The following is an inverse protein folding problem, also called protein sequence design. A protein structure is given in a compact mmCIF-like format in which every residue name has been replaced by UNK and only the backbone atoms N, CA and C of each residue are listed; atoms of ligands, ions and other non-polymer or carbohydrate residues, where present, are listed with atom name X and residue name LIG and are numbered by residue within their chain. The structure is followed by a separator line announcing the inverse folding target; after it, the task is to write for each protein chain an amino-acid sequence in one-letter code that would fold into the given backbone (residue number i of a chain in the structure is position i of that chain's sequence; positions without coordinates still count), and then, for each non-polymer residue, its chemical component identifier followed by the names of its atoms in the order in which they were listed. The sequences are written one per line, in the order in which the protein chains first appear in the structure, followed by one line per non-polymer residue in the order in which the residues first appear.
data_IF_202675938452
#
_entry.id   IF_202675938452
#
_cell.length_a   1.000
_cell.length_b   1.000
_cell.length_c   1.000
_cell.angle_alpha   90.00
_cell.angle_beta   90.00
_cell.angle_gamma   90.00
#
_symmetry.space_group_name_H-M   'P 1'
#
loop_
_entity.id
_entity.type
_entity.pdbx_description
1 polymer ?
#
# COMPACT_ATOMS: atom_id res chain seq x y z
N UNK A 1 11.42 -20.96 2.10
CA UNK A 1 11.51 -20.02 2.53
C UNK A 1 11.90 -19.65 4.05
N UNK A 2 13.07 -19.24 4.97
CA UNK A 2 12.45 -18.67 6.00
C UNK A 2 12.30 -17.87 6.44
N UNK A 3 10.49 -17.75 7.02
CA UNK A 3 10.19 -16.92 6.89
C UNK A 3 10.15 -15.97 8.28
N UNK A 4 10.65 -16.62 9.17
CA UNK A 4 11.75 -16.05 10.57
C UNK A 4 11.82 -15.07 10.44
N UNK A 5 12.11 -14.40 9.35
CA UNK A 5 12.96 -12.87 9.32
C UNK A 5 12.50 -11.91 8.31
N UNK A 6 11.00 -12.80 8.33
CA UNK A 6 10.38 -11.85 7.05
C UNK A 6 9.31 -11.12 8.27
N UNK A 7 9.37 -9.86 7.41
CA UNK A 7 8.09 -8.49 8.20
C UNK A 7 7.39 -7.71 7.24
N UNK A 8 6.26 -7.30 7.92
CA UNK A 8 5.46 -6.82 6.45
C UNK A 8 5.23 -5.33 7.42
N UNK A 9 4.64 -4.21 6.30
CA UNK A 9 4.21 -3.35 6.29
C UNK A 9 3.43 -2.96 5.34
N UNK A 10 2.64 -1.24 5.37
CA UNK A 10 1.89 -0.60 4.43
C UNK A 10 1.58 0.11 5.10
N UNK A 11 1.22 1.36 3.82
CA UNK A 11 0.59 2.94 4.02
C UNK A 11 1.83 4.08 5.16
N UNK A 12 2.45 3.60 4.81
CA UNK A 12 3.51 4.02 5.66
C UNK A 12 3.39 6.19 5.08
N UNK A 13 2.92 6.36 4.02
CA UNK A 13 3.10 7.90 3.38
C UNK A 13 4.04 8.34 3.72
N UNK A 14 5.12 8.51 3.90
CA UNK A 14 6.31 9.22 4.58
C UNK A 14 5.97 10.70 3.49
N UNK A 15 5.98 11.69 3.87
CA UNK A 15 6.21 13.10 3.60
C UNK A 15 4.67 13.25 3.14
N UNK A 16 3.89 12.55 3.81
CA UNK A 16 2.29 13.13 3.15
C UNK A 16 1.38 13.71 4.23
N UNK A 17 1.72 15.11 4.31
CA UNK A 17 1.02 16.01 5.46
C UNK A 17 -0.63 15.68 5.48
N UNK A 18 -1.37 15.23 4.39
CA UNK A 18 -2.58 15.43 4.87
C UNK A 18 -3.11 13.89 5.14
N UNK A 19 -2.08 12.50 4.82
CA UNK A 19 -2.93 11.34 5.55
C UNK A 19 -3.02 11.73 7.54
N UNK A 20 -2.17 12.89 7.68
CA UNK A 20 -2.48 12.72 9.18
C UNK A 20 -4.16 13.20 9.46
N UNK A 21 -4.57 13.66 8.63
CA UNK A 21 -6.56 14.42 9.04
C UNK A 21 -6.96 12.66 8.21
N UNK A 22 -6.36 12.52 6.88
CA UNK A 22 -7.52 11.24 6.28
C UNK A 22 -7.73 10.31 7.17
N UNK A 23 -6.41 9.36 7.56
CA UNK A 23 -6.29 8.28 8.77
C UNK A 23 -6.24 8.70 10.21
N UNK A 24 -6.82 10.10 11.01
CA UNK A 24 -6.62 10.70 11.65
C UNK A 24 -5.31 10.11 13.10
N UNK A 25 -3.92 10.24 12.03
CA UNK A 25 -3.03 10.07 12.92
C UNK A 25 -2.31 11.00 14.14
N UNK A 26 -2.35 10.34 15.10
CA UNK A 26 -2.11 10.93 16.57
C UNK A 26 -0.41 12.49 16.15
N UNK A 27 -1.02 13.10 15.14
CA UNK A 27 -0.24 13.96 15.04
C UNK A 27 -0.86 15.52 14.88
N UNK A 28 -0.31 16.62 15.02
CA UNK A 28 -0.41 17.83 14.38
C UNK A 28 -0.40 18.01 13.26
N UNK A 29 -1.30 18.75 12.52
CA UNK A 29 -1.78 18.70 10.99
C UNK A 29 -0.39 20.06 10.72
N UNK A 30 0.80 19.82 11.32
CA UNK A 30 1.87 20.98 10.54
C UNK A 30 3.33 20.21 10.03
N UNK A 31 4.04 20.97 9.03
CA UNK A 31 4.87 19.53 8.63
C UNK A 31 6.48 19.77 9.64
N UNK A 32 6.47 19.96 10.66
CA UNK A 32 7.17 19.65 11.99
C UNK A 32 6.58 18.19 12.35
N UNK A 33 5.05 18.03 12.28
CA UNK A 33 5.09 17.06 13.00
C UNK A 33 4.79 16.00 12.05
N UNK A 34 4.59 16.02 10.40
CA UNK A 34 5.04 15.35 9.48
C UNK A 34 6.85 14.92 9.26
N UNK A 35 7.21 15.58 10.04
CA UNK A 35 8.94 15.19 10.38
C UNK A 35 8.65 14.05 11.49
N UNK A 36 8.37 14.33 12.55
CA UNK A 36 7.85 13.69 13.85
C UNK A 36 7.33 12.40 13.08
N UNK A 37 6.64 11.88 12.51
CA UNK A 37 5.67 10.90 12.09
C UNK A 37 6.63 10.03 11.29
N UNK A 38 7.48 10.90 10.27
CA UNK A 38 8.24 10.45 9.40
C UNK A 38 9.67 9.50 10.06
N UNK A 39 10.11 9.99 11.35
CA UNK A 39 11.12 9.46 11.99
C UNK A 39 10.25 8.17 12.71
N UNK A 40 9.04 8.37 13.28
CA UNK A 40 8.53 7.38 14.56
C UNK A 40 8.42 5.87 13.71
N UNK A 41 8.12 6.44 12.25
CA UNK A 41 8.65 4.91 11.62
C UNK A 41 9.14 4.83 11.09
N UNK A 42 10.09 5.76 10.46
CA UNK A 42 11.21 4.83 10.10
C UNK A 42 12.03 4.21 11.48
N UNK A 43 12.14 4.74 12.54
CA UNK A 43 12.91 4.24 13.83
C UNK A 43 12.44 2.97 13.64
N UNK A 44 11.07 2.47 13.79
CA UNK A 44 10.58 1.22 13.62
C UNK A 44 11.62 0.14 12.74
N UNK A 45 11.80 0.51 11.82
CA UNK A 45 12.49 -0.41 10.87
C UNK A 45 14.42 -0.29 11.60
N UNK A 46 14.73 0.77 12.34
CA UNK A 46 16.01 0.50 13.28
C UNK A 46 16.06 -0.47 13.72
N UNK A 47 14.82 -0.90 14.36
CA UNK A 47 14.54 -1.66 15.43
C UNK A 47 14.60 -3.46 15.44
N UNK A 48 14.69 -3.03 13.78
CA UNK A 48 14.88 -4.67 13.22
C UNK A 48 15.77 -5.52 12.84
N UNK A 49 15.72 -6.63 13.36
CA UNK A 49 17.14 -7.36 13.25
C UNK A 49 17.70 -7.24 11.94
N UNK A 50 18.78 -7.70 12.46
CA UNK A 50 19.78 -7.49 10.87
C UNK A 50 19.82 -8.30 10.36
N UNK A 51 19.52 -8.47 8.83
CA UNK A 51 19.69 -9.46 7.87
C UNK A 51 17.82 -9.81 7.45
N UNK A 52 17.23 -8.85 8.22
CA UNK A 52 15.71 -9.35 8.07
C UNK A 52 15.28 -8.48 6.70
N UNK A 53 14.57 -9.64 5.79
CA UNK A 53 13.33 -8.85 4.62
C UNK A 53 12.41 -8.70 4.77
N UNK A 54 11.95 -6.66 4.75
CA UNK A 54 10.89 -6.39 4.71
C UNK A 54 9.61 -6.28 3.67
N UNK A 55 8.93 -6.77 3.72
CA UNK A 55 7.69 -6.75 2.43
C UNK A 55 6.50 -5.69 2.50
N UNK A 56 6.81 -4.39 1.76
CA UNK A 56 5.98 -3.33 2.20
C UNK A 56 5.03 -3.80 0.67
N UNK A 57 3.62 -3.56 1.24
CA UNK A 57 2.58 -3.48 0.58
C UNK A 57 1.83 -1.98 -0.14
N UNK A 58 3.50 -1.41 -0.33
CA UNK A 58 2.80 -0.61 -1.23
C UNK A 58 2.81 0.94 -0.28
N UNK A 59 2.32 1.90 -1.30
CA UNK A 59 1.95 3.34 -0.73
C UNK A 59 2.93 4.15 0.33
N UNK A 60 4.11 3.89 0.25
CA UNK A 60 5.60 4.26 0.77
C UNK A 60 5.86 5.71 1.58
N UNK A 61 5.04 6.61 0.56
CA UNK A 61 5.69 8.07 0.47
C UNK A 61 4.93 8.75 -0.52
N UNK A 62 4.38 9.73 -0.14
CA UNK A 62 3.87 11.22 -0.96
C UNK A 62 3.68 12.38 -0.87
N UNK A 63 4.26 12.97 -1.94
CA UNK A 63 4.63 13.96 -1.88
C UNK A 63 4.91 14.62 -3.03
N UNK A 64 4.40 15.90 -4.30
CA UNK A 64 4.86 16.49 -4.82
C UNK A 64 6.00 17.05 -5.41
N UNK A 65 6.49 17.36 -4.07
CA UNK A 65 7.85 18.47 -3.91
C UNK A 65 9.17 17.25 -2.92
N UNK A 66 8.97 15.68 -3.07
CA UNK A 66 9.44 15.04 -2.78
C UNK A 66 10.62 14.51 -3.89
N UNK A 67 12.25 14.98 -3.23
CA UNK A 67 13.30 14.35 -4.13
C UNK A 67 14.12 13.31 -4.10
N UNK A 68 14.71 12.58 -5.08
CA UNK A 68 14.66 11.12 -5.19
C UNK A 68 16.52 11.27 -3.82
N UNK A 69 16.47 11.78 -3.81
CA UNK A 69 17.94 12.02 -2.69
C UNK A 69 17.28 11.69 -1.40
N UNK A 70 15.97 12.30 -0.72
CA UNK A 70 15.14 12.27 0.07
C UNK A 70 14.87 10.81 0.55
N UNK A 71 14.20 10.45 -0.80
CA UNK A 71 13.44 9.05 -0.82
C UNK A 71 14.32 8.49 -0.30
N UNK A 72 15.79 8.06 -1.21
CA UNK A 72 16.57 7.33 -1.28
C UNK A 72 17.35 7.08 0.18
N UNK A 73 17.38 8.18 0.90
CA UNK A 73 17.66 8.19 2.05
C UNK A 73 16.83 7.57 3.17
N UNK A 74 16.16 7.41 3.23
CA UNK A 74 14.91 6.97 3.88
C UNK A 74 14.96 5.31 3.46
N UNK A 75 14.95 4.92 2.42
CA UNK A 75 14.91 3.57 1.98
C UNK A 75 16.68 2.68 2.19
N UNK A 76 17.52 3.64 2.06
CA UNK A 76 18.62 3.45 2.50
C UNK A 76 18.76 3.18 4.15
N UNK A 77 17.84 3.86 4.85
CA UNK A 77 18.10 3.65 6.30
C UNK A 77 17.14 2.45 6.82
N UNK A 78 16.24 1.77 5.87
CA UNK A 78 15.10 1.56 6.08
C UNK A 78 15.97 0.13 5.83
N UNK A 79 17.50 0.02 4.81
CA UNK A 79 17.73 -0.96 4.70
C UNK A 79 18.90 -1.54 5.53
N UNK A 80 19.66 -0.64 6.33
CA UNK A 80 20.74 -0.34 7.29
C UNK A 80 20.65 -2.02 7.93
N UNK A 81 21.99 -2.52 8.35
CA UNK A 81 22.27 -4.08 8.60
C UNK A 81 21.89 -5.10 7.77
N UNK A 82 21.95 -4.96 6.68
CA UNK A 82 21.97 -5.69 5.46
C UNK A 82 20.43 -6.02 5.30
N UNK A 83 19.58 -5.78 6.06
CA UNK A 83 18.24 -5.83 5.46
C UNK A 83 18.20 -5.76 3.91
N UNK A 84 16.86 -6.64 3.49
CA UNK A 84 16.42 -6.47 2.43
C UNK A 84 14.78 -5.63 2.10
N UNK A 85 14.31 -5.04 1.28
CA UNK A 85 13.74 -4.18 1.17
C UNK A 85 12.59 -4.79 -0.09
N UNK A 86 11.92 -5.62 0.20
CA UNK A 86 10.65 -6.03 -1.09
C UNK A 86 9.50 -5.06 -1.15
N UNK A 87 8.80 -4.63 -2.45
CA UNK A 87 7.92 -3.77 -2.38
C UNK A 87 6.83 -4.28 -3.52
N UNK A 88 5.50 -4.41 -3.12
CA UNK A 88 4.11 -4.48 -3.68
C UNK A 88 3.66 -3.33 -4.21
N UNK A 89 3.67 -2.24 -5.38
CA UNK A 89 3.09 -1.13 -5.52
C UNK A 89 2.24 -1.02 -5.60
N UNK A 90 1.62 0.14 -3.71
CA UNK A 90 0.61 0.62 -4.35
C UNK A 90 0.29 1.68 -5.25
N UNK A 91 -1.23 2.34 -4.95
CA UNK A 91 -1.60 3.19 -6.09
C UNK A 91 -0.88 4.72 -6.11
N UNK A 92 -0.53 5.28 -4.75
CA UNK A 92 0.05 6.52 -4.84
C UNK A 92 2.04 5.88 -5.87
N UNK A 93 2.40 4.69 -5.52
CA UNK A 93 3.97 4.33 -6.08
C UNK A 93 3.44 4.33 -7.40
N UNK A 94 2.34 3.71 -8.15
CA UNK A 94 2.63 3.11 -9.40
C UNK A 94 2.62 4.59 -10.21
N UNK A 95 2.26 5.70 -9.73
CA UNK A 95 1.75 7.10 -10.08
C UNK A 95 3.21 8.09 -9.82
N UNK A 96 3.97 7.82 -8.83
CA UNK A 96 5.08 8.53 -8.22
C UNK A 96 6.17 8.74 -9.49
N UNK A 97 6.47 8.06 -10.28
CA UNK A 97 7.59 8.44 -11.58
C UNK A 97 7.20 9.75 -12.39
N UNK A 98 5.50 9.79 -12.74
CA UNK A 98 5.65 11.18 -13.40
C UNK A 98 4.46 12.11 -12.59
N UNK A 99 4.07 12.04 -11.39
CA UNK A 99 3.63 12.91 -10.53
C UNK A 99 4.94 13.53 -9.62
N UNK A 100 5.43 13.07 -9.63
CA UNK A 100 6.70 13.94 -8.36
C UNK A 100 7.39 14.66 -9.43
N UNK A 101 7.69 15.85 -9.34
CA UNK A 101 8.41 17.11 -9.80
C UNK A 101 10.30 16.36 -10.22
N UNK A 102 10.96 16.03 -9.43
CA UNK A 102 11.58 15.35 -9.46
C UNK A 102 12.39 13.96 -10.29
N UNK A 103 10.91 13.06 -10.06
CA UNK A 103 11.16 11.60 -10.99
C UNK A 103 10.75 11.83 -12.31
N UNK A 104 9.37 13.06 -12.86
CA UNK A 104 9.43 13.14 -14.13
C UNK A 104 10.47 13.39 -15.13
N UNK A 105 9.72 12.30 -15.89
CA UNK A 105 10.92 12.54 -17.33
C UNK A 105 12.19 11.54 -17.42
N UNK A 106 12.34 11.31 -16.11
CA UNK A 106 13.82 10.33 -15.30
C UNK A 106 13.52 9.17 -15.75
N UNK A 107 12.58 8.80 -15.42
CA UNK A 107 12.10 7.19 -15.33
C UNK A 107 10.69 6.92 -15.90
N UNK A 108 10.91 5.60 -16.51
CA UNK A 108 9.95 5.34 -17.68
C UNK A 108 8.85 4.57 -16.81
N UNK A 109 9.23 3.82 -15.93
CA UNK A 109 7.69 3.39 -15.31
C UNK A 109 8.22 3.37 -13.36
N UNK A 110 7.02 2.83 -12.63
CA UNK A 110 7.80 3.04 -11.20
C UNK A 110 8.36 2.03 -11.03
N UNK A 111 8.58 0.52 -11.51
CA UNK A 111 9.38 -0.31 -11.75
C UNK A 111 11.17 0.43 -12.12
N UNK A 112 11.24 0.86 -12.57
CA UNK A 112 12.82 1.65 -12.68
C UNK A 112 12.94 2.43 -11.71
N UNK A 113 12.31 3.53 -11.19
CA UNK A 113 11.92 4.50 -10.06
C UNK A 113 12.58 3.55 -8.76
N UNK A 114 11.75 2.36 -8.43
CA UNK A 114 11.85 1.54 -7.52
C UNK A 114 13.31 0.95 -7.35
N UNK A 115 13.67 0.54 -8.37
CA UNK A 115 15.04 -0.02 -8.46
C UNK A 115 16.41 0.37 -8.52
N UNK A 116 15.85 1.82 -8.42
CA UNK A 116 16.66 2.89 -8.79
C UNK A 116 16.84 3.44 -7.16
N UNK A 117 15.92 3.94 -6.95
CA UNK A 117 15.42 3.82 -4.94
C UNK A 117 16.49 2.96 -4.22
N UNK A 118 16.48 1.50 -4.51
CA UNK A 118 17.73 0.75 -3.96
C UNK A 118 16.89 -0.46 -3.47
N UNK A 119 15.10 -0.87 -3.85
CA UNK A 119 14.29 -1.74 -3.33
C UNK A 119 14.65 -3.44 -3.67
N UNK A 120 15.68 -3.96 -3.24
CA UNK A 120 15.82 -5.42 -3.44
C UNK A 120 14.97 -6.51 -4.64
N UNK A 121 13.44 -6.31 -4.59
CA UNK A 121 12.25 -6.66 -5.35
C UNK A 121 11.32 -5.36 -5.27
N UNK A 122 10.84 -5.40 -6.87
CA UNK A 122 9.74 -3.97 -6.79
C UNK A 122 8.46 -5.47 -7.63
N UNK A 123 7.31 -5.55 -7.26
CA UNK A 123 6.30 -6.37 -7.82
C UNK A 123 5.23 -5.34 -8.39
N UNK A 124 4.82 -5.29 -9.59
CA UNK A 124 4.04 -4.31 -9.96
C UNK A 124 2.55 -5.34 -9.92
N UNK A 125 2.40 -6.57 -9.52
CA UNK A 125 0.90 -7.11 -9.45
C UNK A 125 1.25 -7.59 -7.99
N UNK A 126 -0.03 -8.48 -7.30
CA UNK A 126 0.23 -8.87 -6.30
C UNK A 126 1.08 -10.14 -5.91
N UNK A 127 1.64 -10.71 -5.04
CA UNK A 127 2.50 -11.93 -4.77
C UNK A 127 1.65 -12.75 -4.15
N UNK A 128 2.12 -13.98 -4.44
CA UNK A 128 1.83 -15.45 -3.65
C UNK A 128 3.10 -15.67 -2.64
N UNK A 129 2.47 -16.06 -1.49
CA UNK A 129 3.42 -16.78 -0.90
C UNK A 129 3.19 -18.20 -0.28
N UNK A 130 4.21 -19.09 0.01
CA UNK A 130 3.49 -20.46 0.57
C UNK A 130 2.58 -21.06 -0.14
N UNK A 131 2.01 -20.61 -1.56
CA UNK A 131 1.04 -21.06 -2.28
C UNK A 131 -0.07 -20.67 -1.41
N UNK A 132 -0.52 -20.16 -0.10
CA UNK A 132 -1.56 -20.14 0.45
C UNK A 132 -1.75 -18.33 0.39
N UNK A 133 -0.82 -17.53 0.90
CA UNK A 133 -0.47 -16.09 1.28
C UNK A 133 -0.94 -15.00 -0.03
N UNK A 134 -1.94 -14.62 -0.44
CA UNK A 134 -1.82 -13.29 -1.46
C UNK A 134 -1.83 -11.67 -0.60
N UNK A 135 -0.47 -11.71 -1.28
CA UNK A 135 0.14 -10.09 -0.66
C UNK A 135 -0.03 -9.17 -1.91
N UNK A 136 -0.72 -8.03 -1.53
CA UNK A 136 -1.47 -6.97 -2.46
C UNK A 136 -1.70 -5.45 -1.43
N UNK A 137 -1.57 -4.33 -2.42
CA UNK A 137 -1.52 -3.21 -1.95
C UNK A 137 -3.41 -3.10 -2.23
N UNK A 138 -4.15 -3.42 -2.66
CA UNK A 138 -5.69 -3.49 -2.97
C UNK A 138 -6.10 -4.84 -2.66
N UNK A 139 -7.41 -4.49 -1.52
CA UNK A 139 -7.95 -5.93 -1.48
C UNK A 139 -8.17 -6.85 -2.40
N UNK A 140 -8.00 -8.03 -2.40
CA UNK A 140 -8.32 -8.83 -3.81
C UNK A 140 -9.60 -9.71 -3.62
N UNK A 141 -10.55 -9.82 -4.59
CA UNK A 141 -11.45 -10.53 -4.40
C UNK A 141 -11.22 -12.08 -4.47
N UNK A 142 -11.42 -12.81 -3.45
CA UNK A 142 -11.24 -13.94 -3.17
C UNK A 142 -12.84 -14.92 -3.17
N UNK A 143 -12.90 -15.73 -4.32
CA UNK A 143 -13.91 -16.24 -4.35
C UNK A 143 -14.36 -17.35 -3.14
N UNK A 144 -15.45 -17.50 -2.67
CA UNK A 144 -16.38 -18.15 -1.83
C UNK A 144 -15.46 -19.64 -1.80
N UNK A 145 -15.27 -19.99 -0.40
CA UNK A 145 -14.13 -21.01 -0.42
C UNK A 145 -13.21 -21.50 -0.45
N UNK A 146 -12.51 -20.14 -1.33
CA UNK A 146 -10.71 -20.18 -1.38
C UNK A 146 -10.05 -20.62 -0.37
N UNK A 147 -9.21 -21.23 -0.44
CA UNK A 147 -8.03 -21.73 0.68
C UNK A 147 -7.17 -20.43 0.69
N UNK A 148 -7.24 -19.02 0.06
CA UNK A 148 -6.11 -18.22 -0.21
C UNK A 148 -6.15 -17.42 0.77
N UNK A 149 -5.51 -16.62 1.42
CA UNK A 149 -5.63 -15.59 2.75
C UNK A 149 -5.00 -14.34 1.62
N UNK A 150 -5.96 -13.37 1.76
CA UNK A 150 -5.35 -12.30 1.24
C UNK A 150 -4.93 -10.94 2.22
N UNK A 151 -3.48 -10.57 2.14
CA UNK A 151 -3.10 -9.57 2.73
C UNK A 151 -2.87 -8.33 2.66
N UNK A 152 -3.54 -7.69 2.36
CA UNK A 152 -3.23 -6.26 2.03
C UNK A 152 -3.14 -5.02 2.89
N UNK A 153 -3.04 -3.77 2.06
CA UNK A 153 -3.04 -2.49 2.62
C UNK A 153 -4.21 -1.92 1.88
N UNK A 154 -3.68 -0.60 1.57
CA UNK A 154 -4.43 0.80 1.46
C UNK A 154 -6.00 1.23 1.71
N UNK A 155 -6.53 0.47 2.50
CA UNK A 155 -7.94 1.11 3.37
C UNK A 155 -7.25 1.04 5.22
N UNK A 156 -6.61 1.79 5.15
CA UNK A 156 -5.74 2.47 6.34
C UNK A 156 -6.49 1.36 7.75
N UNK A 157 -6.78 2.00 8.53
CA UNK A 157 -7.84 1.60 9.65
C UNK A 157 -8.73 0.81 9.32
N UNK A 158 -9.26 1.21 8.22
CA UNK A 158 -10.78 0.24 7.92
C UNK A 158 -10.55 -1.42 7.12
N UNK A 159 -11.52 -2.24 7.96
CA UNK A 159 -11.30 -3.49 7.08
C UNK A 159 -12.13 -3.37 6.65
N UNK A 160 -11.73 -4.44 5.82
CA UNK A 160 -13.05 -4.63 4.47
C UNK A 160 -14.54 -4.97 4.69
N UNK A 161 -15.73 -4.93 4.56
CA UNK A 161 -16.65 -5.57 4.86
C UNK A 161 -17.27 -6.92 3.78
N UNK A 162 -18.15 -7.74 4.22
CA UNK A 162 -18.45 -8.69 3.56
C UNK A 162 -19.30 -8.38 1.94
N UNK A 163 -19.55 -7.20 2.06
CA UNK A 163 -20.08 -6.58 0.39
C UNK A 163 -18.89 -5.49 -0.06
N UNK A 164 -17.70 -5.86 0.28
CA UNK A 164 -16.93 -4.58 0.13
C UNK A 164 -16.66 -4.64 -1.76
N UNK A 165 -16.59 -5.95 -2.07
CA UNK A 165 -16.62 -5.65 -3.69
C UNK A 165 -17.75 -5.62 -4.43
N UNK A 166 -18.57 -5.24 -3.46
CA UNK A 166 -20.25 -5.29 -4.26
C UNK A 166 -20.42 -4.00 -4.40
N UNK A 167 -19.41 -2.75 -3.99
CA UNK A 167 -19.71 -1.48 -4.17
C UNK A 167 -18.42 -0.56 -4.26
N UNK A 168 -16.74 -1.22 -3.91
CA UNK A 168 -16.12 -0.38 -3.94
C UNK A 168 -15.33 -0.36 -5.58
N UNK A 169 -15.65 -1.61 -6.44
CA UNK A 169 -14.97 -1.64 -7.56
C UNK A 169 -15.51 -0.85 -8.65
N UNK A 170 -17.29 -0.53 -8.60
CA UNK A 170 -17.94 0.40 -9.26
C UNK A 170 -17.35 1.43 -9.13
N UNK A 171 -17.57 2.15 -7.68
CA UNK A 171 -17.03 3.26 -7.57
C UNK A 171 -15.50 4.28 -8.25
N UNK A 172 -14.70 2.99 -7.46
CA UNK A 172 -13.32 3.65 -8.32
C UNK A 172 -13.22 3.16 -9.82
N UNK A 173 -13.33 2.05 -10.48
CA UNK A 173 -13.69 2.23 -11.69
C UNK A 173 -14.47 3.43 -12.69
N UNK A 174 -15.47 3.64 -12.10
CA UNK A 174 -16.31 4.97 -12.35
C UNK A 174 -15.27 6.44 -12.25
N UNK A 175 -14.72 6.38 -10.81
CA UNK A 175 -13.52 7.50 -10.74
C UNK A 175 -12.79 7.94 -11.57
N UNK A 176 -12.21 6.65 -11.90
CA UNK A 176 -10.91 7.08 -12.54
C UNK A 176 -11.71 6.76 -13.86
N UNK A 177 -12.61 6.12 -14.68
CA UNK A 177 -12.57 6.84 -15.94
C UNK A 177 -13.53 8.38 -15.86
N UNK A 178 -14.43 8.51 -15.05
CA UNK A 178 -14.24 10.57 -15.03
C UNK A 178 -13.28 11.41 -15.23
N UNK A 179 -11.97 10.36 -14.45
CA UNK A 179 -10.91 11.70 -14.42
C UNK A 179 -10.28 11.20 -15.54
N UNK A 180 -10.57 10.31 -16.10
CA UNK A 180 -9.92 10.03 -17.47
C UNK A 180 -10.38 10.07 -18.73
N UNK A 181 -11.56 10.34 -18.58
CA UNK A 181 -12.50 11.40 -19.98
C UNK A 181 -12.55 12.50 -19.95
N UNK A 182 -12.27 13.43 -18.83
CA UNK A 182 -12.12 14.70 -18.52
C UNK A 182 -14.01 14.71 -18.29
N UNK A 183 -14.66 14.28 -17.86
CA UNK A 183 -16.46 13.88 -17.98
C UNK A 183 -16.26 15.36 -16.56
N UNK A 184 -16.66 16.11 -17.02
CA UNK A 184 -17.03 17.00 -15.92
C UNK A 184 -19.04 16.85 -15.31
N UNK A 185 -19.53 17.16 -13.92
CA UNK A 185 -20.28 16.45 -13.22
C UNK A 185 -21.95 17.09 -13.62
N UNK A 186 -21.50 17.55 -15.47
CA UNK A 186 -22.78 18.06 -16.13
C UNK A 186 -23.50 17.19 -17.28
N UNK A 187 -22.84 15.82 -17.35
CA UNK A 187 -23.20 14.75 -18.39
C UNK A 187 -23.88 14.05 -17.68
N UNK A 188 -25.04 13.80 -17.57
CA UNK A 188 -25.73 12.57 -17.28
C UNK A 188 -25.73 11.51 -18.32
N UNK A 189 -24.93 10.72 -17.60
CA UNK A 189 -24.39 9.67 -18.11
C UNK A 189 -25.85 8.51 -17.09
N UNK A 190 -26.62 8.03 -18.34
CA UNK A 190 -27.53 7.30 -17.58
C UNK A 190 -26.59 5.74 -17.58
N UNK A 191 -25.70 5.65 -16.59
CA UNK A 191 -25.04 4.51 -16.18
C UNK A 191 -26.15 3.67 -16.00
N UNK A 192 -26.75 2.53 -16.32
CA UNK A 192 -27.43 1.41 -15.11
C UNK A 192 -26.68 1.18 -13.91
N UNK A 193 -27.19 1.62 -13.18
CA UNK A 193 -26.04 1.61 -11.81
C UNK A 193 -27.05 -0.01 -11.59
N UNK A 194 -28.42 -0.41 -12.42
CA UNK A 194 -28.67 -1.77 -11.89
C UNK A 194 -27.35 -3.02 -12.33
N UNK A 195 -27.12 -2.89 -13.27
CA UNK A 195 -26.41 -4.07 -13.90
C UNK A 195 -24.59 -3.76 -13.37
N UNK A 196 -24.36 -3.04 -12.18
CA UNK A 196 -23.06 -3.27 -12.10
C UNK A 196 -23.18 -4.24 -10.79
N UNK A 197 -23.93 -3.53 -10.07
CA UNK A 197 -24.25 -4.61 -8.46
C UNK A 197 -24.33 -5.91 -8.63
N UNK A 198 -22.87 -7.08 -8.88
CA UNK A 198 -23.26 -8.26 -8.46
C UNK A 198 -23.38 -8.52 -7.13
N UNK A 199 -24.61 -8.81 -6.66
CA UNK A 199 -24.79 -8.97 -4.74
C UNK A 199 -24.28 -10.28 -4.69
N UNK A 200 -23.45 -11.20 -5.36
CA UNK A 200 -23.12 -12.61 -5.22
C UNK A 200 -21.32 -12.17 -5.03
N UNK A 201 -20.69 -11.00 -4.98
CA UNK A 201 -19.66 -11.06 -4.78
C UNK A 201 -19.31 -11.03 -3.49
N UNK A 202 -19.70 -11.83 -2.47
CA UNK A 202 -19.66 -11.83 -0.86
C UNK A 202 -18.37 -12.21 -0.47
N UNK A 203 -17.70 -11.49 0.58
CA UNK A 203 -16.32 -12.64 0.64
C UNK A 203 -16.23 -13.00 2.30
N UNK A 204 -15.45 -14.18 2.74
CA UNK A 204 -15.24 -14.28 3.78
C UNK A 204 -14.25 -13.78 4.62
N UNK A 205 -14.89 -12.71 5.73
CA UNK A 205 -13.57 -12.05 6.26
C UNK A 205 -12.78 -12.38 6.68
N UNK A 206 -12.72 -13.82 7.24
CA UNK A 206 -11.42 -14.92 7.71
C UNK A 206 -10.58 -14.97 7.13
N UNK A 207 -10.99 -14.71 5.27
CA UNK A 207 -9.47 -14.60 4.90
C UNK A 207 -8.71 -13.42 4.30
N UNK A 208 -9.12 -12.55 5.03
CA UNK A 208 -8.43 -11.26 4.92
C UNK A 208 -7.67 -10.66 6.27
N UNK A 209 -6.22 -9.87 5.82
CA UNK A 209 -5.93 -9.54 7.02
C UNK A 209 -5.42 -8.16 6.37
N UNK A 210 -5.85 -7.10 7.02
CA UNK A 210 -5.08 -5.45 6.99
C UNK A 210 -3.77 -5.20 7.25
N UNK A 211 -2.87 -4.80 6.90
CA UNK A 211 -1.69 -5.15 7.55
C UNK A 211 -1.35 -3.17 7.10
N UNK A 212 -1.64 -2.15 6.73
CA UNK A 212 -1.90 -0.79 7.05
C UNK A 212 -1.10 -0.95 8.56
N UNK A 213 -0.49 0.50 8.22
CA UNK A 213 0.66 0.96 9.04
C UNK A 213 -0.63 1.66 10.05
N UNK A 214 -1.55 2.38 10.13
CA UNK A 214 -2.82 2.82 10.11
C UNK A 214 -3.42 1.87 11.25
N UNK A 215 -3.50 0.70 11.11
CA UNK A 215 -4.48 -0.23 11.92
C UNK A 215 -3.56 -0.80 12.99
N UNK A 216 -2.01 -0.87 12.67
CA UNK A 216 -1.07 -1.64 14.11
C UNK A 216 -0.53 -0.65 14.50
N UNK A 217 0.32 0.35 13.80
CA UNK A 217 1.21 1.10 14.35
C UNK A 217 2.67 0.68 14.24
N UNK A 218 3.29 -0.40 13.66
CA UNK A 218 4.46 -1.18 13.63
C UNK A 218 4.35 -1.91 12.70
N UNK A 219 5.51 -2.56 12.65
CA UNK A 219 5.70 -3.82 11.55
C UNK A 219 5.84 -4.86 11.77
N UNK A 220 4.45 -5.54 11.22
CA UNK A 220 4.88 -7.04 11.92
C UNK A 220 5.56 -8.03 11.56
N UNK A 221 5.96 -8.61 12.19
CA UNK A 221 6.58 -9.88 12.05
C UNK A 221 5.73 -10.88 11.25
N UNK A 222 6.19 -11.39 9.66
CA UNK A 222 5.17 -12.15 8.96
C UNK A 222 4.61 -13.77 9.97
N UNK A 223 5.64 -14.27 10.32
CA UNK A 223 5.29 -15.36 11.35
C UNK A 223 4.06 -15.27 12.01
N UNK A 224 3.89 -14.09 12.61
CA UNK A 224 2.78 -13.76 13.59
C UNK A 224 1.67 -13.29 13.02
N UNK A 225 1.49 -13.12 11.73
CA UNK A 225 0.56 -12.48 11.56
C UNK A 225 0.01 -14.17 10.42
N UNK A 226 0.79 -15.21 9.74
CA UNK A 226 0.36 -16.25 9.41
C UNK A 226 0.13 -17.25 10.75
N UNK A 227 0.12 -17.22 11.37
CA UNK A 227 -0.28 -17.53 13.19
C UNK A 227 -1.96 -17.42 13.23
N UNK A 228 -2.54 -16.43 12.86
CA UNK A 228 -4.01 -16.06 12.70
C UNK A 228 -4.80 -16.82 11.95
N UNK A 229 -4.21 -17.94 10.91
CA UNK A 229 -4.65 -18.40 9.76
C UNK A 229 -4.70 -20.18 9.90
#
# INVERSE_FOLDING_TARGET
MNLDKFYLTSDSHLFHKNIIKYCNRPYEFTWEAVKQMNEDILSQFDKLPAGSTIINLGDIALNGSLTFDTLKACIDRMKKNDKKLWIVLGNHDREMHFRVKDFKGKYNSPYELFTALGFDRVFPYPILLEDKFLMSHEPVYLAPGSNLINIYGHTHDIDISEDYFCHECENFAMMERVKAEGITEQTNLDIDTEAISDPTKTVDLKNYFNACWDKHHDILKLTDVFTKF
#
